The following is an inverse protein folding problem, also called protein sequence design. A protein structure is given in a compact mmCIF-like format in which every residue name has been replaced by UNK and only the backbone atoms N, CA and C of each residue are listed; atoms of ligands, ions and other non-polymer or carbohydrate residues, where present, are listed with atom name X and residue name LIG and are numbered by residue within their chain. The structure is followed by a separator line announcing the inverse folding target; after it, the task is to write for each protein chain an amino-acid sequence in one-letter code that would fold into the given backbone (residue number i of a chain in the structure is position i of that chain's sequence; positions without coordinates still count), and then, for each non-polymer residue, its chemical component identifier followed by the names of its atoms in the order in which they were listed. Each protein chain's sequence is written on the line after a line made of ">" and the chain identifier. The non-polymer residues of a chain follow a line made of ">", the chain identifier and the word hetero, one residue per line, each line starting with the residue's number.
data_IF_769607244853
#
_entry.id   IF_769607244853
#
_cell.length_a   1.000
_cell.length_b   1.000
_cell.length_c   1.000
_cell.angle_alpha   90.00
_cell.angle_beta   90.00
_cell.angle_gamma   90.00
#
_symmetry.space_group_name_H-M   'P 1'
#
loop_
_entity.id
_entity.type
_entity.pdbx_description
1 polymer ?
#
# COMPACT_ATOMS: atom_id res chain seq x y z
N UNK A 1 39.32 -13.12 -71.22
CA UNK A 1 40.06 -11.40 -71.39
C UNK A 1 39.85 -11.16 -69.84
N UNK A 2 40.13 -11.14 -68.79
CA UNK A 2 41.20 -10.56 -68.35
C UNK A 2 41.21 -8.59 -68.98
N UNK A 3 41.39 -8.12 -67.45
CA UNK A 3 41.91 -7.34 -66.64
C UNK A 3 41.51 -6.88 -65.33
N UNK A 4 41.81 -6.48 -63.91
CA UNK A 4 41.65 -6.03 -62.96
C UNK A 4 43.31 -5.32 -63.06
N UNK A 5 43.59 -4.27 -62.28
CA UNK A 5 43.73 -3.75 -61.35
C UNK A 5 44.01 -2.22 -60.91
N UNK A 6 42.90 -1.83 -59.97
CA UNK A 6 44.73 -0.73 -59.42
C UNK A 6 43.70 0.13 -58.05
N UNK A 7 43.83 -0.07 -57.05
CA UNK A 7 44.52 -0.03 -55.86
C UNK A 7 44.62 1.26 -55.56
N UNK A 8 44.54 2.09 -54.29
CA UNK A 8 45.39 2.40 -52.89
C UNK A 8 44.71 3.51 -52.64
N UNK A 9 44.87 4.22 -51.43
CA UNK A 9 45.53 3.64 -50.34
C UNK A 9 44.65 4.37 -48.67
N UNK A 10 44.83 3.52 -47.60
CA UNK A 10 44.36 3.58 -46.14
C UNK A 10 45.68 4.16 -45.57
N UNK A 11 45.13 4.94 -44.84
CA UNK A 11 46.03 5.67 -43.30
C UNK A 11 45.99 5.10 -42.03
N UNK A 12 46.93 5.22 -40.82
CA UNK A 12 46.68 4.54 -40.20
C UNK A 12 45.97 4.92 -38.52
N UNK A 13 45.69 3.12 -37.71
CA UNK A 13 45.61 3.66 -36.34
C UNK A 13 46.08 4.44 -35.63
N UNK A 14 44.86 5.28 -34.92
CA UNK A 14 45.13 6.21 -33.27
C UNK A 14 44.71 5.27 -32.35
N UNK A 15 45.72 4.74 -31.74
CA UNK A 15 45.75 4.10 -30.36
C UNK A 15 45.71 5.12 -28.78
N UNK A 16 44.83 5.16 -28.39
CA UNK A 16 45.38 5.36 -27.01
C UNK A 16 43.71 5.82 -25.54
N UNK A 17 43.47 4.66 -24.83
CA UNK A 17 42.45 5.41 -24.18
C UNK A 17 43.50 5.73 -22.93
N UNK A 18 42.60 5.72 -21.50
CA UNK A 18 41.47 5.65 -21.24
C UNK A 18 40.95 7.29 -20.27
N UNK A 19 39.97 7.81 -20.32
CA UNK A 19 39.88 7.95 -19.22
C UNK A 19 38.75 7.73 -18.36
N UNK A 20 38.64 6.93 -17.53
CA UNK A 20 37.63 6.48 -16.74
C UNK A 20 36.55 7.04 -15.93
N UNK A 21 35.46 6.62 -15.88
CA UNK A 21 34.71 7.25 -14.87
C UNK A 21 34.86 6.95 -13.66
N UNK A 22 34.64 8.44 -12.64
CA UNK A 22 34.92 7.80 -11.32
C UNK A 22 33.74 7.63 -10.85
N UNK A 23 33.56 6.14 -10.02
CA UNK A 23 32.95 5.65 -9.31
C UNK A 23 32.53 6.79 -8.11
N UNK A 24 31.47 6.80 -7.82
CA UNK A 24 31.49 7.22 -6.00
C UNK A 24 31.67 6.51 -4.75
N UNK A 25 32.62 6.33 -4.17
CA UNK A 25 33.38 5.36 -3.29
C UNK A 25 32.43 6.07 -1.95
N UNK A 26 31.75 4.99 -2.09
CA UNK A 26 30.66 4.66 -0.92
C UNK A 26 31.63 4.65 0.76
N UNK A 27 31.60 5.14 1.79
CA UNK A 27 32.03 5.53 3.04
C UNK A 27 31.30 4.37 3.60
N UNK A 28 31.30 3.68 4.48
CA UNK A 28 30.19 2.50 5.39
C UNK A 28 30.77 3.46 6.17
N UNK A 29 29.32 3.42 6.78
CA UNK A 29 28.99 4.12 8.48
C UNK A 29 29.59 3.13 9.05
N UNK A 30 30.36 3.58 10.33
CA UNK A 30 31.28 2.86 11.03
C UNK A 30 30.42 3.11 12.25
N UNK A 31 29.75 1.68 12.64
CA UNK A 31 28.94 1.64 13.95
C UNK A 31 29.50 1.90 15.03
N UNK A 32 29.61 2.46 16.27
CA UNK A 32 30.37 2.59 17.61
C UNK A 32 29.86 1.35 18.22
N UNK A 33 31.36 0.81 18.60
CA UNK A 33 31.47 -0.08 19.65
C UNK A 33 30.41 -0.25 20.85
N UNK A 34 30.18 -1.15 21.41
CA UNK A 34 29.53 -1.03 22.52
C UNK A 34 30.65 -1.06 23.83
N UNK A 35 30.87 -0.40 24.81
CA UNK A 35 31.28 -0.18 25.86
C UNK A 35 30.87 -1.43 26.73
N UNK A 36 31.15 -2.46 26.65
CA UNK A 36 31.38 -3.52 27.94
C UNK A 36 31.54 -2.76 29.66
N UNK A 37 30.32 -2.71 30.03
CA UNK A 37 30.34 -2.28 31.28
C UNK A 37 29.11 -2.30 32.25
N UNK A 38 28.70 -3.51 32.63
CA UNK A 38 27.78 -4.16 33.33
C UNK A 38 28.20 -4.70 34.37
N UNK A 39 28.70 -4.04 35.78
CA UNK A 39 29.23 -5.47 36.61
C UNK A 39 27.83 -5.63 37.81
N UNK A 40 27.36 -6.85 37.21
CA UNK A 40 26.47 -7.76 38.17
C UNK A 40 27.10 -7.99 39.46
N UNK A 41 26.17 -6.82 40.36
CA UNK A 41 26.11 -7.00 41.69
C UNK A 41 25.21 -8.19 42.08
N UNK A 42 25.63 -9.72 42.24
CA UNK A 42 24.88 -10.43 43.34
C UNK A 42 24.32 -10.02 44.02
N UNK A 43 23.02 -9.62 44.74
CA UNK A 43 22.63 -9.47 46.13
C UNK A 43 21.48 -10.87 46.39
N UNK A 44 21.81 -11.17 47.26
CA UNK A 44 21.68 -12.39 48.45
C UNK A 44 19.71 -12.72 48.31
N UNK A 45 19.47 -14.25 48.95
CA UNK A 45 17.77 -14.08 48.85
C UNK A 45 17.59 -14.11 50.50
N UNK A 46 16.22 -13.28 50.72
CA UNK A 46 15.41 -14.00 51.98
C UNK A 46 14.08 -13.70 52.14
N UNK A 47 13.54 -14.95 52.21
CA UNK A 47 12.44 -15.67 53.00
C UNK A 47 11.15 -14.71 52.52
N UNK A 48 10.61 -15.69 52.31
CA UNK A 48 9.34 -16.29 52.38
C UNK A 48 8.48 -15.42 53.48
N UNK A 49 7.79 -14.36 53.00
CA UNK A 49 5.93 -13.90 53.50
C UNK A 49 4.34 -14.31 52.57
N UNK A 50 4.27 -15.59 53.28
CA UNK A 50 2.61 -16.01 52.94
C UNK A 50 1.59 -14.99 53.34
N UNK A 51 0.85 -14.03 52.70
CA UNK A 51 -0.47 -13.65 52.99
C UNK A 51 -1.16 -13.67 51.86
N UNK A 52 -2.12 -14.08 52.08
CA UNK A 52 -3.34 -15.08 51.42
C UNK A 52 -3.87 -13.62 50.44
N UNK A 53 -4.15 -13.39 49.20
CA UNK A 53 -5.15 -12.42 48.43
C UNK A 53 -5.76 -13.47 47.41
N UNK A 54 -6.96 -13.93 47.39
CA UNK A 54 -7.52 -15.45 46.88
C UNK A 54 -7.99 -14.10 45.61
N UNK A 55 -7.11 -14.32 44.88
CA UNK A 55 -7.41 -14.06 42.97
C UNK A 55 -8.30 -15.07 42.65
N UNK A 56 -9.43 -14.71 42.49
CA UNK A 56 -10.56 -15.56 41.97
C UNK A 56 -10.59 -15.12 40.47
N UNK A 57 -10.26 -16.48 39.67
CA UNK A 57 -9.99 -16.37 38.15
C UNK A 57 -11.29 -16.33 37.81
N UNK A 58 -11.13 -14.57 37.03
CA UNK A 58 -12.84 -13.89 36.53
C UNK A 58 -12.95 -15.05 35.47
N UNK A 59 -14.15 -15.82 35.79
CA UNK A 59 -14.71 -16.82 34.74
C UNK A 59 -14.44 -16.26 33.55
N UNK A 60 -13.70 -17.10 32.65
CA UNK A 60 -13.62 -17.25 31.12
C UNK A 60 -14.77 -16.68 30.88
N UNK A 61 -14.96 -15.25 30.06
CA UNK A 61 -15.94 -15.03 29.42
C UNK A 61 -15.67 -15.87 28.26
N UNK A 62 -16.52 -16.70 27.40
CA UNK A 62 -16.54 -17.21 26.64
C UNK A 62 -16.76 -16.32 25.58
N UNK A 63 -15.32 -15.97 24.69
CA UNK A 63 -15.00 -15.32 23.06
C UNK A 63 -16.41 -16.44 22.37
N UNK A 64 -17.42 -16.62 22.72
CA UNK A 64 -18.33 -17.49 21.93
C UNK A 64 -17.59 -16.70 20.37
N UNK A 65 -16.95 -17.51 19.36
CA UNK A 65 -16.69 -16.84 18.02
C UNK A 65 -18.34 -17.27 17.66
N UNK A 66 -18.11 -15.85 17.05
CA UNK A 66 -19.24 -15.19 16.43
C UNK A 66 -19.45 -16.38 14.89
N UNK A 67 -20.11 -17.80 15.02
CA UNK A 67 -20.09 -18.11 14.15
C UNK A 67 -20.60 -17.65 13.04
N UNK A 68 -20.47 -17.26 12.07
CA UNK A 68 -21.03 -16.28 10.84
C UNK A 68 -22.22 -16.91 10.67
N UNK A 69 -23.54 -16.25 10.37
CA UNK A 69 -24.33 -17.36 10.05
C UNK A 69 -24.09 -18.31 8.21
N UNK A 70 -24.47 -19.45 8.25
CA UNK A 70 -23.81 -20.25 7.13
C UNK A 70 -24.84 -19.36 5.62
N UNK A 71 -23.31 -19.36 5.23
CA UNK A 71 -23.78 -18.38 4.10
C UNK A 71 -23.35 -16.79 4.05
N UNK A 72 -22.58 -16.37 4.95
CA UNK A 72 -22.20 -14.76 5.27
C UNK A 72 -20.88 -14.89 5.41
N UNK A 73 -20.13 -14.14 4.65
CA UNK A 73 -18.92 -13.84 4.91
C UNK A 73 -18.60 -12.49 5.21
N UNK A 74 -17.45 -12.54 6.36
CA UNK A 74 -16.67 -10.77 6.98
C UNK A 74 -16.00 -10.37 5.66
N UNK A 75 -16.38 -9.01 5.12
CA UNK A 75 -15.58 -8.11 4.25
C UNK A 75 -14.84 -6.70 4.63
N UNK A 76 -13.95 -6.61 4.31
CA UNK A 76 -13.71 -4.62 4.23
C UNK A 76 -13.02 -4.03 3.10
N UNK A 77 -14.04 -2.67 3.56
CA UNK A 77 -14.03 -2.16 2.96
C UNK A 77 -13.19 -0.63 3.12
N UNK A 78 -12.99 0.33 2.56
CA UNK A 78 -12.68 2.13 2.74
C UNK A 78 -13.00 2.42 1.22
N UNK A 79 -13.15 3.76 1.86
CA UNK A 79 -13.88 4.72 0.31
C UNK A 79 -12.48 5.51 0.04
N UNK A 80 -12.12 5.67 -1.40
CA UNK A 80 -11.35 6.49 -1.81
C UNK A 80 -11.76 7.99 -2.18
N UNK A 81 -11.23 9.16 -1.35
CA UNK A 81 -11.39 10.52 -1.31
C UNK A 81 -10.34 11.24 -1.98
N UNK A 82 -10.94 12.09 -2.77
CA UNK A 82 -10.20 13.37 -3.64
C UNK A 82 -10.12 14.25 -2.72
N UNK A 83 -9.33 14.85 -2.10
CA UNK A 83 -9.37 15.84 -1.29
C UNK A 83 -7.94 17.59 -1.73
N UNK A 84 -8.85 17.95 -2.63
CA UNK A 84 -8.26 19.00 -3.10
C UNK A 84 -7.29 20.14 -3.17
N UNK A 85 -7.89 20.59 -1.37
CA UNK A 85 -7.08 20.95 -0.36
C UNK A 85 -7.13 20.29 0.79
N UNK A 86 -6.25 19.90 1.51
CA UNK A 86 -6.44 19.52 2.99
C UNK A 86 -6.86 20.33 3.86
N UNK A 87 -6.13 21.72 3.93
CA UNK A 87 -6.37 22.94 5.11
C UNK A 87 -7.75 22.88 5.14
N UNK A 88 -8.42 22.78 4.06
CA UNK A 88 -9.80 23.47 4.56
C UNK A 88 -10.76 22.11 5.00
N UNK A 89 -10.27 20.95 4.53
CA UNK A 89 -10.65 20.17 4.89
C UNK A 89 -12.26 19.30 4.24
N UNK A 90 -11.51 19.65 2.60
CA UNK A 90 -12.51 19.66 1.29
C UNK A 90 -12.46 17.79 0.72
N UNK A 91 -13.24 17.25 0.99
CA UNK A 91 -13.31 16.11 0.04
C UNK A 91 -14.44 15.64 -0.47
N UNK A 92 -14.41 14.74 -1.30
CA UNK A 92 -15.77 14.04 -2.58
C UNK A 92 -15.06 12.77 -2.58
N UNK A 93 -16.00 11.49 -2.33
CA UNK A 93 -15.76 10.47 -2.18
C UNK A 93 -16.00 10.28 -3.94
N UNK A 94 -14.82 9.83 -4.29
CA UNK A 94 -14.84 9.34 -5.66
C UNK A 94 -14.74 7.69 -6.23
N UNK A 95 -14.19 6.50 -4.77
CA UNK A 95 -14.29 5.33 -5.48
C UNK A 95 -14.69 4.22 -3.68
N UNK A 96 -14.63 3.34 -4.04
CA UNK A 96 -15.03 2.38 -2.95
C UNK A 96 -14.14 0.96 -3.42
N UNK A 97 -13.34 0.86 -2.31
CA UNK A 97 -11.83 -0.78 -2.60
C UNK A 97 -13.11 -1.43 -1.76
N UNK A 98 -13.27 -2.62 -2.18
CA UNK A 98 -13.70 -3.85 -0.98
C UNK A 98 -13.04 -5.26 -1.04
N UNK A 99 -12.61 -6.02 0.23
CA UNK A 99 -11.82 -6.72 0.38
C UNK A 99 -12.65 -7.70 0.51
N UNK A 100 -12.64 -9.24 0.53
CA UNK A 100 -13.09 -10.23 1.38
C UNK A 100 -12.68 -11.64 0.69
N UNK A 101 -11.77 -11.69 2.23
CA UNK A 101 -10.54 -12.98 2.21
C UNK A 101 -11.21 -13.87 1.91
N UNK A 102 -12.12 -14.65 2.46
CA UNK A 102 -13.28 -16.07 2.32
C UNK A 102 -13.62 -16.16 1.14
N UNK A 103 -14.29 -15.03 0.23
CA UNK A 103 -15.08 -14.81 -1.32
C UNK A 103 -13.58 -14.61 -1.82
N UNK A 104 -12.38 -14.85 -1.94
CA UNK A 104 -11.05 -14.36 -2.61
C UNK A 104 -11.14 -13.45 -3.31
N UNK A 105 -11.82 -12.39 -2.99
CA UNK A 105 -12.54 -11.23 -3.73
C UNK A 105 -11.86 -9.60 -3.57
N UNK A 106 -11.11 -9.37 -4.30
CA UNK A 106 -10.71 -7.81 -4.35
C UNK A 106 -10.94 -6.97 -5.27
N UNK A 107 -11.72 -6.08 -5.53
CA UNK A 107 -11.60 -5.03 -6.10
C UNK A 107 -12.16 -3.37 -5.73
N UNK A 108 -12.09 -2.61 -7.12
CA UNK A 108 -12.45 -1.11 -6.47
C UNK A 108 -12.99 -0.40 -7.52
N UNK A 109 -14.51 0.46 -7.18
CA UNK A 109 -15.28 0.90 -8.00
C UNK A 109 -14.25 2.40 -8.03
N UNK A 110 -14.75 3.15 -9.43
CA UNK A 110 -14.21 4.88 -8.77
C UNK A 110 -15.22 5.56 -9.81
N UNK A 111 -15.78 6.64 -9.61
CA UNK A 111 -16.21 7.61 -10.22
C UNK A 111 -15.55 9.31 -9.64
N UNK A 112 -15.01 9.92 -10.76
CA UNK A 112 -15.16 11.14 -10.40
C UNK A 112 -15.73 11.98 -11.13
N UNK A 113 -16.65 12.62 -10.05
CA UNK A 113 -17.89 13.93 -10.33
C UNK A 113 -16.79 14.97 -10.65
N UNK A 114 -16.14 15.28 -11.67
CA UNK A 114 -15.83 16.88 -12.38
C UNK A 114 -16.22 17.83 -11.74
N UNK A 115 -17.74 17.89 -11.95
CA UNK A 115 -18.56 19.00 -11.97
C UNK A 115 -18.17 19.78 -10.41
N UNK A 116 -18.20 19.10 -9.71
CA UNK A 116 -18.30 18.66 -7.86
C UNK A 116 -16.78 19.35 -7.45
N UNK A 117 -15.80 18.41 -8.61
CA UNK A 117 -14.34 18.57 -8.40
C UNK A 117 -14.14 20.16 -8.56
N UNK A 118 -14.75 20.31 -9.46
CA UNK A 118 -14.43 21.87 -9.98
C UNK A 118 -14.91 22.77 -9.32
N UNK A 119 -16.05 22.88 -9.03
CA UNK A 119 -16.78 23.68 -7.82
C UNK A 119 -15.92 24.00 -6.80
N UNK A 120 -15.27 22.74 -5.66
CA UNK A 120 -14.32 22.96 -4.76
C UNK A 120 -12.77 23.58 -5.47
N UNK A 121 -12.09 23.29 -6.73
CA UNK A 121 -11.34 23.61 -6.89
C UNK A 121 -10.73 23.51 -7.95
N UNK A 122 -11.27 24.94 -8.89
CA UNK A 122 -11.41 24.77 -10.52
C UNK A 122 -9.96 24.69 -10.98
N UNK A 123 -8.54 25.00 -10.59
CA UNK A 123 -7.22 24.66 -10.96
C UNK A 123 -7.14 23.16 -10.69
N UNK A 124 -8.05 22.34 -10.53
CA UNK A 124 -6.91 21.17 -9.90
C UNK A 124 -7.00 20.21 -11.11
N UNK A 125 -6.25 19.44 -11.43
CA UNK A 125 -6.22 18.48 -12.67
C UNK A 125 -7.09 17.29 -12.61
N UNK A 126 -7.76 17.47 -12.63
CA UNK A 126 -8.91 15.93 -12.92
C UNK A 126 -8.48 15.00 -13.87
N UNK A 127 -8.02 15.30 -14.59
CA UNK A 127 -7.53 14.16 -15.58
C UNK A 127 -6.46 13.41 -14.76
N UNK A 128 -5.67 14.13 -14.41
CA UNK A 128 -4.41 13.48 -13.18
C UNK A 128 -4.99 12.62 -12.12
N UNK A 129 -6.18 13.28 -11.77
CA UNK A 129 -6.92 12.33 -10.78
C UNK A 129 -7.17 11.08 -11.04
N UNK A 130 -8.18 11.37 -12.13
CA UNK A 130 -8.85 9.99 -12.80
C UNK A 130 -8.10 9.27 -13.03
N UNK A 131 -6.79 9.29 -13.75
CA UNK A 131 -5.79 8.44 -13.99
C UNK A 131 -5.12 7.60 -12.88
N UNK A 132 -4.84 8.27 -11.88
CA UNK A 132 -4.88 7.63 -10.56
C UNK A 132 -5.48 6.87 -10.01
N UNK A 133 -6.88 7.21 -10.08
CA UNK A 133 -7.67 6.23 -9.66
C UNK A 133 -8.31 5.21 -10.44
N UNK A 134 -7.86 4.95 -11.85
CA UNK A 134 -7.81 3.98 -12.29
C UNK A 134 -6.68 3.09 -12.11
N UNK A 135 -5.76 3.61 -11.64
CA UNK A 135 -4.39 3.02 -11.44
C UNK A 135 -4.61 2.00 -10.34
N UNK A 136 -5.54 2.82 -9.55
CA UNK A 136 -5.75 2.08 -8.08
C UNK A 136 -6.86 0.88 -8.23
N UNK A 137 -7.83 1.12 -8.95
CA UNK A 137 -8.33 -0.09 -9.86
C UNK A 137 -7.41 -0.84 -10.39
N UNK A 138 -6.82 -0.99 -11.12
CA UNK A 138 -5.54 -1.73 -11.76
C UNK A 138 -4.83 -2.95 -10.55
N UNK A 139 -4.25 -1.74 -9.53
CA UNK A 139 -3.74 -2.46 -8.61
C UNK A 139 -4.59 -3.44 -7.70
N UNK A 140 -5.83 -3.03 -7.10
CA UNK A 140 -7.11 -3.96 -6.95
C UNK A 140 -7.46 -5.16 -7.64
N UNK A 141 -7.08 -5.05 -9.15
CA UNK A 141 -7.73 -6.27 -9.93
C UNK A 141 -6.39 -6.69 -10.15
N UNK A 142 -5.77 -6.53 -9.51
CA UNK A 142 -3.82 -7.76 -9.79
C UNK A 142 -3.79 -7.39 -11.44
N UNK A 143 -4.39 -6.23 -12.23
CA UNK A 143 -3.36 -6.07 -13.42
C UNK A 143 -2.07 -5.71 -13.07
N UNK A 144 -1.10 -6.23 -14.39
CA UNK A 144 0.46 -6.15 -14.33
C UNK A 144 0.39 -4.35 -14.91
N UNK A 145 -0.72 -3.72 -15.47
CA UNK A 145 -0.37 -2.32 -16.02
C UNK A 145 -0.41 -1.42 -14.55
N UNK A 146 -0.70 -1.87 -13.40
CA UNK A 146 -1.43 -1.48 -11.89
C UNK A 146 0.31 -1.12 -11.39
N UNK A 147 2.00 -1.84 -11.99
CA UNK A 147 3.09 -1.91 -12.03
C UNK A 147 3.18 -3.17 -10.32
N UNK A 148 4.20 -3.01 -10.05
CA UNK A 148 4.88 -4.14 -9.18
C UNK A 148 3.64 -4.36 -8.21
N UNK A 149 3.14 -3.17 -7.30
CA UNK A 149 1.91 -3.77 -6.22
C UNK A 149 1.24 -4.36 -7.01
N UNK A 150 0.69 -4.51 -8.04
CA UNK A 150 0.04 -5.34 -8.52
C UNK A 150 0.14 -6.73 -8.73
N UNK A 151 1.18 -7.14 -8.61
CA UNK A 151 1.72 -8.77 -8.76
C UNK A 151 1.51 -8.97 -7.12
N UNK A 152 1.21 -8.42 -5.86
CA UNK A 152 1.25 -8.54 -4.71
C UNK A 152 0.01 -10.16 -4.20
N UNK A 153 -0.20 -10.50 -3.43
CA UNK A 153 -1.12 -10.94 -2.75
C UNK A 153 -2.50 -10.18 -2.58
N UNK A 154 -3.57 -11.08 -2.72
CA UNK A 154 -4.65 -9.70 -2.41
C UNK A 154 -4.93 -8.92 -0.72
N UNK A 155 -4.25 -9.39 0.17
CA UNK A 155 -4.55 -9.15 1.37
C UNK A 155 -3.55 -7.84 1.34
N UNK A 156 -2.43 -7.96 0.78
CA UNK A 156 -1.23 -6.78 0.60
C UNK A 156 -1.50 -5.61 0.12
N UNK A 157 -2.25 -5.95 -1.20
CA UNK A 157 -2.75 -4.87 -1.95
C UNK A 157 -3.78 -4.10 -1.75
N UNK A 158 -4.58 -4.92 -0.45
CA UNK A 158 -5.34 -4.16 -0.06
C UNK A 158 -4.75 -3.09 1.17
N UNK A 159 -4.12 -3.33 1.63
CA UNK A 159 -3.36 -2.77 2.93
C UNK A 159 -2.56 -1.56 2.37
N UNK A 160 -1.91 -2.12 1.06
CA UNK A 160 -1.13 -0.98 0.93
C UNK A 160 -2.07 0.09 0.05
N UNK A 161 -3.68 -0.38 -0.27
CA UNK A 161 -4.24 0.57 -0.99
C UNK A 161 -5.08 1.29 -0.06
N UNK A 162 -5.33 0.93 1.18
CA UNK A 162 -5.83 1.69 2.11
C UNK A 162 -4.54 2.29 3.27
N UNK A 163 -3.44 2.23 3.26
CA UNK A 163 -2.17 2.79 3.70
C UNK A 163 -2.50 4.50 2.65
N UNK A 164 -2.51 5.60 3.69
CA UNK A 164 -2.09 6.78 3.49
C UNK A 164 -1.20 7.10 2.66
N UNK A 165 -0.78 7.22 1.56
CA UNK A 165 0.43 7.46 0.31
C UNK A 165 0.34 8.74 -0.33
N UNK A 166 -0.81 9.43 -0.59
CA UNK A 166 -1.06 10.77 -1.71
C UNK A 166 -2.08 11.52 -1.02
N UNK A 167 -1.41 12.96 -0.65
CA UNK A 167 -2.10 14.19 -0.59
C UNK A 167 -3.72 14.11 -1.08
N UNK A 168 -3.43 13.93 -2.67
CA UNK A 168 -4.70 14.37 -3.56
C UNK A 168 -5.89 13.45 -3.24
N UNK A 169 -5.30 12.05 -3.36
CA UNK A 169 -6.21 11.05 -2.99
C UNK A 169 -6.09 10.35 -2.01
N UNK A 170 -6.72 10.26 -1.20
CA UNK A 170 -6.93 9.70 0.64
C UNK A 170 -7.89 8.39 0.96
N UNK A 171 -7.77 7.30 1.36
CA UNK A 171 -8.32 6.00 1.74
C UNK A 171 -9.03 6.48 2.77
N UNK A 172 -10.24 6.39 3.07
CA UNK A 172 -11.05 6.21 4.61
C UNK A 172 -9.98 5.36 5.65
N UNK A 173 -11.04 5.62 6.86
CA UNK A 173 -10.46 4.56 7.77
C UNK A 173 -11.60 3.32 7.46
N UNK A 174 -11.15 2.22 7.68
CA UNK A 174 -11.36 0.95 7.16
C UNK A 174 -12.59 0.34 8.26
N UNK A 175 -14.01 -0.10 7.25
CA UNK A 175 -14.66 -0.54 7.85
C UNK A 175 -14.85 -1.85 7.05
N UNK A 176 -15.69 -2.24 8.40
CA UNK A 176 -16.14 -4.03 8.32
C UNK A 176 -17.76 -4.70 7.76
N UNK A 177 -17.96 -5.80 7.40
CA UNK A 177 -19.57 -6.15 7.17
C UNK A 177 -19.67 -7.68 7.04
N UNK A 178 -20.63 -8.02 6.95
CA UNK A 178 -20.82 -9.32 6.22
C UNK A 178 -21.38 -9.57 5.05
N UNK A 179 -21.44 -9.93 4.07
CA UNK A 179 -22.13 -9.96 2.48
C UNK A 179 -22.37 -11.58 2.54
N UNK A 180 -23.04 -11.88 1.24
CA UNK A 180 -23.30 -12.81 0.99
C UNK A 180 -23.00 -13.05 -0.43
N UNK A 181 -22.38 -11.88 -1.24
CA UNK A 181 -22.09 -11.83 -2.32
C UNK A 181 -20.70 -10.04 -2.53
N UNK A 182 -19.82 -10.56 -2.16
CA UNK A 182 -19.10 -9.10 -2.36
C UNK A 182 -18.71 -8.42 -3.26
N UNK A 183 -19.41 -8.85 -4.61
CA UNK A 183 -19.27 -7.94 -5.98
C UNK A 183 -20.87 -6.97 -5.60
N UNK A 184 -21.84 -7.91 -5.39
CA UNK A 184 -22.78 -7.29 -5.40
C UNK A 184 -23.11 -6.04 -4.04
N UNK A 185 -22.52 -6.08 -2.93
CA UNK A 185 -21.70 -5.48 -1.93
C UNK A 185 -21.52 -4.51 -2.48
N UNK A 186 -20.06 -4.63 -3.21
CA UNK A 186 -19.30 -3.75 -3.98
C UNK A 186 -19.96 -2.71 -4.97
N UNK A 187 -20.91 -3.26 -5.72
CA UNK A 187 -21.95 -1.94 -6.62
C UNK A 187 -23.14 -1.50 -5.43
N UNK A 188 -23.54 -1.73 -4.56
CA UNK A 188 -24.30 -1.25 -3.17
C UNK A 188 -23.60 0.09 -2.99
N UNK A 189 -22.40 -0.28 -2.43
CA UNK A 189 -21.68 0.47 -1.62
C UNK A 189 -21.10 1.32 -2.47
N UNK A 190 -20.66 1.35 -3.67
CA UNK A 190 -20.67 2.65 -4.44
C UNK A 190 -21.74 3.12 -5.20
N UNK A 191 -22.80 2.80 -5.34
CA UNK A 191 -23.60 3.81 -5.27
C UNK A 191 -24.63 4.39 -4.84
N UNK A 192 -24.22 3.90 -2.92
CA UNK A 192 -25.02 4.80 -1.73
C UNK A 192 -24.08 5.84 -1.46
N UNK A 193 -22.71 5.74 -1.24
CA UNK A 193 -21.15 6.15 -0.76
C UNK A 193 -20.68 7.46 -1.70
N UNK A 194 -20.48 7.15 -3.52
CA UNK A 194 -19.87 7.73 -4.45
C UNK A 194 -20.91 8.06 -4.93
N UNK A 195 -21.39 10.06 -5.16
CA UNK A 195 -22.42 10.76 -5.72
C UNK A 195 -21.28 11.72 -6.75
#
# INVERSE_FOLDING_TARGET
>A
MSCCPSRSRSPPPTSASPLGPATPRWRPWSAPSPRSGWTATAIAPRTRSTCGGAWRPRASSSRRPSVPAPGREEFQYALLRVVPHVERGERINAGVVLFCRRGRFLEARVALDRARLAALSPDVDADGIDRHLQTLVRIAAGDPQGGPIAALEQSERFHWLVAPSSTIVQPSAVHTGLCGDPAATLDRLFAELVS
#
